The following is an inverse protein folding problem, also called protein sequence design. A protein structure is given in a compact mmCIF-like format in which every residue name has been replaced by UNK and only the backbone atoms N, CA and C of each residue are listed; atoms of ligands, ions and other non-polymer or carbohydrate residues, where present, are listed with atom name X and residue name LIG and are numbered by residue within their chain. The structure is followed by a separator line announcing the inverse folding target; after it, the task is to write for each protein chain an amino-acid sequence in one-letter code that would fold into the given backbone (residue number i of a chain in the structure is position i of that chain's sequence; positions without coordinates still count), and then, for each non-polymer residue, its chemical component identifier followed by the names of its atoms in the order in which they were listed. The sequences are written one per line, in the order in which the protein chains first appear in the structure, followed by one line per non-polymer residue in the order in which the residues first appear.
data_IF_261277117660
#
_entry.id   IF_261277117660
#
_cell.length_a   1.000
_cell.length_b   1.000
_cell.length_c   1.000
_cell.angle_alpha   90.00
_cell.angle_beta   90.00
_cell.angle_gamma   90.00
#
_symmetry.space_group_name_H-M   'P 1'
#
loop_
_entity.id
_entity.type
_entity.pdbx_description
1 polymer ?
#
# COMPACT_ATOMS: atom_id res chain seq x y z
N UNK A 1 16.14 -1.13 16.79
CA UNK A 1 15.31 -0.31 15.71
C UNK A 1 16.07 -0.18 14.54
N UNK A 2 15.75 -1.00 13.55
CA UNK A 2 17.18 -1.25 12.52
C UNK A 2 16.06 0.23 11.17
N UNK A 3 17.56 0.82 11.03
CA UNK A 3 17.29 1.38 9.80
C UNK A 3 17.61 1.21 8.64
N UNK A 4 18.02 -0.27 8.38
CA UNK A 4 17.67 -1.10 7.55
C UNK A 4 16.65 -1.98 6.71
N UNK A 5 15.46 -1.25 7.37
CA UNK A 5 13.94 -1.85 6.92
C UNK A 5 13.79 -0.42 6.23
N UNK A 6 14.32 0.64 6.74
CA UNK A 6 13.99 1.97 5.46
C UNK A 6 14.47 2.34 4.33
N UNK A 7 15.95 1.26 4.51
CA UNK A 7 16.41 1.88 3.36
C UNK A 7 16.41 1.26 1.93
N UNK A 8 15.93 -0.01 1.84
CA UNK A 8 15.05 -0.78 0.70
C UNK A 8 13.98 -0.17 0.83
N UNK A 9 12.62 0.46 1.49
CA UNK A 9 11.65 1.50 0.78
C UNK A 9 11.81 2.82 0.39
N UNK A 10 13.14 3.02 1.08
CA UNK A 10 13.17 4.56 0.37
C UNK A 10 14.07 4.24 -1.25
N UNK A 11 14.95 3.18 -1.58
CA UNK A 11 15.19 2.89 -2.84
C UNK A 11 14.28 2.52 -3.56
N UNK A 12 12.89 1.59 -3.14
CA UNK A 12 11.98 1.34 -3.96
C UNK A 12 11.01 2.72 -4.65
N UNK A 13 11.05 3.62 -3.29
CA UNK A 13 10.42 4.79 -3.76
C UNK A 13 10.65 5.83 -4.64
N UNK A 14 12.23 5.41 -4.65
CA UNK A 14 13.20 6.46 -5.82
C UNK A 14 13.72 5.58 -7.12
N UNK A 15 13.10 4.51 -7.07
CA UNK A 15 13.74 3.65 -8.26
C UNK A 15 12.10 3.68 -9.23
N UNK A 16 12.20 5.38 -10.00
CA UNK A 16 11.23 5.26 -10.78
C UNK A 16 11.33 4.57 -12.36
N UNK A 17 10.16 3.51 -12.16
CA UNK A 17 9.88 2.83 -13.69
C UNK A 17 8.59 1.74 -13.63
N UNK A 18 7.66 2.23 -14.01
CA UNK A 18 6.29 1.90 -14.50
C UNK A 18 5.41 0.91 -14.27
N UNK A 19 4.50 1.07 -13.78
CA UNK A 19 3.09 0.38 -13.71
C UNK A 19 2.74 -0.34 -12.11
N UNK A 20 1.58 -0.56 -11.80
CA UNK A 20 0.42 -0.98 -10.81
C UNK A 20 1.36 -1.61 -9.68
N UNK A 21 3.05 -2.73 -9.77
CA UNK A 21 3.45 -3.26 -9.25
C UNK A 21 3.94 -2.40 -8.30
N UNK A 22 4.40 -1.16 -8.76
CA UNK A 22 4.79 -0.14 -7.74
C UNK A 22 4.01 0.20 -5.71
N UNK A 23 3.01 -0.10 -5.76
CA UNK A 23 2.15 0.21 -4.70
C UNK A 23 2.10 -1.16 -4.17
N UNK A 24 2.34 -2.25 -4.97
CA UNK A 24 2.14 -3.53 -4.00
C UNK A 24 4.05 -3.34 -3.31
N UNK A 25 4.71 -3.67 -4.04
CA UNK A 25 6.13 -3.24 -3.36
C UNK A 25 6.10 -2.34 -2.16
N UNK A 26 5.18 -1.54 -2.00
CA UNK A 26 5.24 -0.46 -0.91
C UNK A 26 4.22 -1.03 -0.11
N UNK A 27 3.54 -1.90 -0.23
CA UNK A 27 2.95 -2.44 1.17
C UNK A 27 3.75 -4.15 1.63
N UNK A 28 4.55 -4.49 0.75
CA UNK A 28 5.33 -5.68 0.84
C UNK A 28 6.43 -4.80 2.11
N UNK A 29 7.09 -3.88 1.89
CA UNK A 29 7.99 -3.05 2.20
C UNK A 29 7.80 -2.45 3.79
N UNK A 30 6.60 -2.02 3.78
CA UNK A 30 5.78 -1.64 4.79
C UNK A 30 5.96 -2.81 6.10
N UNK A 31 4.98 -4.23 4.91
CA UNK A 31 4.75 -5.01 6.08
C UNK A 31 6.29 -5.97 6.93
N UNK A 32 7.43 -5.43 5.61
CA UNK A 32 8.42 -5.94 6.53
C UNK A 32 8.86 -5.24 7.46
N UNK A 33 9.06 -4.21 7.28
CA UNK A 33 9.26 -3.29 8.68
C UNK A 33 8.33 -3.25 9.61
N UNK A 34 7.04 -3.02 9.58
CA UNK A 34 6.08 -3.61 10.63
C UNK A 34 5.23 -4.77 10.26
N UNK A 35 5.43 -6.01 11.01
CA UNK A 35 4.83 -7.06 10.54
C UNK A 35 2.90 -6.86 10.58
N UNK A 36 2.52 -7.02 10.00
CA UNK A 36 0.98 -7.04 10.01
C UNK A 36 0.68 -7.97 8.99
N UNK A 37 -1.03 -8.74 9.35
CA UNK A 37 -1.56 -9.87 8.66
C UNK A 37 -2.38 -9.27 7.44
N UNK A 38 -2.43 -7.55 7.60
CA UNK A 38 -3.04 -7.10 6.47
C UNK A 38 -2.99 -5.33 5.98
N UNK A 39 -2.73 -5.01 4.95
CA UNK A 39 -1.96 -3.88 4.32
C UNK A 39 -2.60 -3.45 3.24
N UNK A 40 -3.33 -2.40 3.17
CA UNK A 40 -3.47 -1.40 1.92
C UNK A 40 -3.22 -0.22 1.52
N UNK A 41 -2.68 -0.02 0.42
CA UNK A 41 -2.64 1.59 -0.41
C UNK A 41 -3.74 1.75 -0.63
N UNK A 42 -4.17 3.17 -0.97
CA UNK A 42 -5.83 4.11 -0.89
C UNK A 42 -4.95 4.95 -1.70
N UNK A 43 -5.71 5.14 -2.51
CA UNK A 43 -5.64 6.33 -3.50
C UNK A 43 -6.79 7.43 -2.93
N UNK A 44 -6.97 8.59 -2.26
CA UNK A 44 -8.08 9.81 -2.23
C UNK A 44 -8.53 10.28 -3.73
N UNK A 45 -9.68 9.52 -4.21
CA UNK A 45 -10.40 10.24 -5.19
C UNK A 45 -11.84 11.01 -4.54
N UNK A 46 -11.78 12.22 -4.72
CA UNK A 46 -12.71 12.98 -4.22
C UNK A 46 -12.67 12.81 -2.66
N UNK A 47 -14.31 11.99 -2.32
CA UNK A 47 -14.35 11.64 -0.98
C UNK A 47 -14.44 10.12 -0.31
N UNK A 48 -13.82 9.59 -1.73
CA UNK A 48 -13.78 8.00 -1.78
C UNK A 48 -11.93 7.55 -1.43
N UNK A 49 -12.21 6.53 -0.46
CA UNK A 49 -10.93 5.86 -0.71
C UNK A 49 -11.12 4.45 -1.58
N UNK A 50 -10.21 4.60 -3.07
CA UNK A 50 -10.34 3.62 -4.07
C UNK A 50 -8.57 2.43 -3.53
N UNK A 51 -8.92 1.38 -3.39
CA UNK A 51 -7.62 0.90 -2.86
C UNK A 51 -6.81 0.33 -3.87
N UNK A 52 -5.42 0.76 -4.11
CA UNK A 52 -4.57 0.71 -5.16
C UNK A 52 -4.08 -0.89 -5.00
N UNK A 53 -3.63 -1.27 -3.58
CA UNK A 53 -2.66 -2.30 -3.47
C UNK A 53 -3.05 -2.69 -2.07
N UNK A 54 -3.39 -4.06 -2.22
CA UNK A 54 -3.45 -4.90 -0.91
C UNK A 54 -2.98 -5.94 -0.44
N UNK A 55 -2.83 -6.64 0.99
CA UNK A 55 -2.14 -7.65 1.21
C UNK A 55 -3.10 -8.03 2.35
N UNK A 56 -2.81 -9.45 2.46
CA UNK A 56 -4.14 -10.46 3.22
C UNK A 56 -5.40 -9.67 3.21
N UNK A 57 -5.86 -8.79 2.39
CA UNK A 57 -7.38 -8.73 2.38
C UNK A 57 -8.15 -9.26 1.41
N UNK A 58 -9.20 -9.57 1.00
CA UNK A 58 -9.80 -10.13 0.43
C UNK A 58 -9.71 -9.45 -1.27
N UNK A 59 -9.80 -10.39 -2.25
CA UNK A 59 -9.27 -9.40 -3.42
C UNK A 59 -10.37 -8.69 -3.82
N UNK A 60 -11.35 -8.71 -3.29
CA UNK A 60 -12.83 -7.89 -4.23
C UNK A 60 -12.43 -6.51 -3.12
N UNK A 61 -11.72 -6.07 -2.50
CA UNK A 61 -11.18 -5.01 -1.72
C UNK A 61 -10.75 -3.76 -3.07
N UNK A 62 -10.05 -4.81 -3.65
CA UNK A 62 -9.35 -3.58 -4.95
C UNK A 62 -10.63 -3.41 -5.79
N UNK A 63 -11.85 -3.93 -5.81
CA UNK A 63 -12.72 -3.12 -6.72
C UNK A 63 -13.76 -2.38 -6.01
N UNK A 64 -13.65 -2.27 -4.11
CA UNK A 64 -14.60 -1.18 -3.94
C UNK A 64 -13.84 0.03 -3.28
N UNK A 65 -14.99 1.03 -3.14
CA UNK A 65 -14.89 2.63 -3.05
C UNK A 65 -15.06 2.46 -1.28
N UNK A 66 -14.57 3.36 -0.75
CA UNK A 66 -14.84 3.30 0.77
C UNK A 66 -15.06 5.00 1.23
N UNK A 67 -16.49 5.65 1.25
CA UNK A 67 -16.96 6.63 1.70
C UNK A 67 -15.92 7.21 2.93
N UNK A 68 -14.92 8.44 2.63
CA UNK A 68 -14.18 8.92 3.85
C UNK A 68 -14.98 8.92 5.03
N UNK A 69 -16.07 9.90 4.92
CA UNK A 69 -17.29 9.99 6.37
C UNK A 69 -17.75 8.66 6.51
N UNK A 70 -17.53 7.45 6.31
CA UNK A 70 -18.40 6.23 6.70
C UNK A 70 -17.27 5.73 7.87
N UNK A 71 -16.02 6.01 8.10
CA UNK A 71 -15.54 5.55 9.12
C UNK A 71 -15.01 6.31 10.46
#
# INVERSE_FOLDING_TARGET
MHLEALLPIAVDLTASLASTDRLQRLVDAVRAAIPCDAAAVLELIDDDLVPLAVHGLAPEVLGRRFSRREQ
#
